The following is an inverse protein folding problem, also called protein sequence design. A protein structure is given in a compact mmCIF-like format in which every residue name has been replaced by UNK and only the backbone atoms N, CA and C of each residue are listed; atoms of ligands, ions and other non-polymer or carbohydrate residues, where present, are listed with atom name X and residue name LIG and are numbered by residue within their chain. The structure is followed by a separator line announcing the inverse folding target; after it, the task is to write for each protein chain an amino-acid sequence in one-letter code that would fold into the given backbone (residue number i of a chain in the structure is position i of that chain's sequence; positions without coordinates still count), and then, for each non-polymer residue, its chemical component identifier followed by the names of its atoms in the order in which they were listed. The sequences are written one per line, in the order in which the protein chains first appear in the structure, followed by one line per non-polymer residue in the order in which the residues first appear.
data_IF_217161652008
#
_entry.id   IF_217161652008
#
_cell.length_a   1.000
_cell.length_b   1.000
_cell.length_c   1.000
_cell.angle_alpha   90.00
_cell.angle_beta   90.00
_cell.angle_gamma   90.00
#
_symmetry.space_group_name_H-M   'P 1'
#
loop_
_entity.id
_entity.type
_entity.pdbx_description
1 polymer ?
#
# COMPACT_ATOMS: atom_id res chain seq x y z
N UNK A 1 14.20 24.62 -6.25
CA UNK A 1 13.73 23.77 -5.57
C UNK A 1 12.52 23.52 -4.80
N UNK A 2 11.24 22.97 -5.19
CA UNK A 2 10.03 22.98 -3.95
C UNK A 2 10.69 22.51 -2.62
N UNK A 3 10.69 23.10 -1.33
CA UNK A 3 11.04 22.83 -0.51
C UNK A 3 10.23 21.68 0.25
N UNK A 4 10.59 20.24 0.39
CA UNK A 4 9.84 19.40 1.17
C UNK A 4 9.73 19.26 2.51
N UNK A 5 8.46 19.73 3.14
CA UNK A 5 8.43 19.51 4.65
C UNK A 5 8.04 17.91 4.73
N UNK A 6 9.29 17.41 5.93
CA UNK A 6 8.58 15.91 6.12
C UNK A 6 8.30 15.89 7.29
N UNK A 7 7.35 14.76 7.50
CA UNK A 7 6.70 14.49 8.73
C UNK A 7 7.13 12.73 9.40
N UNK A 8 7.07 12.26 10.44
CA UNK A 8 6.95 11.31 11.33
C UNK A 8 5.72 10.35 11.12
N UNK A 9 5.82 8.93 11.36
CA UNK A 9 4.58 8.48 10.67
C UNK A 9 3.51 8.70 11.84
N UNK A 10 4.48 8.86 13.14
CA UNK A 10 3.47 9.39 14.26
C UNK A 10 2.55 10.14 14.20
N UNK A 11 3.47 11.19 13.09
CA UNK A 11 1.86 12.44 13.01
C UNK A 11 1.42 12.54 12.10
N UNK A 12 1.95 12.05 10.69
CA UNK A 12 1.27 12.06 9.39
C UNK A 12 0.13 11.39 9.42
N UNK A 13 -0.84 12.30 8.77
CA UNK A 13 -2.62 11.98 8.55
C UNK A 13 -2.64 11.68 7.20
N UNK A 14 -3.93 10.66 7.40
CA UNK A 14 -4.56 9.84 5.97
C UNK A 14 -5.50 10.55 6.13
N UNK A 15 -6.01 10.91 4.38
CA UNK A 15 -5.52 9.59 3.31
C UNK A 15 -4.11 10.37 2.95
N UNK A 16 -3.34 9.51 2.71
CA UNK A 16 -2.13 9.44 1.96
C UNK A 16 -1.60 9.35 0.59
N UNK A 17 -1.39 9.86 -0.30
CA UNK A 17 -0.56 9.55 -1.46
C UNK A 17 0.27 8.91 -1.43
N UNK A 18 1.02 7.93 -2.14
CA UNK A 18 1.95 6.85 -2.21
C UNK A 18 2.67 7.03 -3.13
N UNK A 19 3.93 7.57 -3.63
CA UNK A 19 4.44 7.48 -4.90
C UNK A 19 5.48 6.27 -5.34
N UNK A 20 5.32 5.70 -6.23
CA UNK A 20 5.94 4.48 -6.12
C UNK A 20 6.61 3.94 -7.85
N UNK A 21 7.56 2.97 -7.90
CA UNK A 21 8.09 2.50 -9.30
C UNK A 21 6.70 1.11 -9.91
N UNK A 22 5.57 1.29 -10.36
CA UNK A 22 4.82 -0.01 -10.51
C UNK A 22 5.91 -0.46 -11.63
N UNK A 23 6.62 -0.04 -11.89
CA UNK A 23 7.58 -1.18 -13.11
C UNK A 23 8.38 -2.18 -12.43
N UNK A 24 9.10 -1.82 -11.17
CA UNK A 24 9.54 -2.93 -10.18
C UNK A 24 8.33 -4.09 -9.68
N UNK A 25 8.33 -5.43 -10.06
CA UNK A 25 7.66 -6.23 -9.32
C UNK A 25 7.35 -6.29 -7.76
N UNK A 26 8.79 -6.18 -7.04
CA UNK A 26 8.72 -6.02 -5.77
C UNK A 26 8.03 -4.77 -5.12
N UNK A 27 8.10 -3.87 -5.60
CA UNK A 27 7.82 -2.17 -4.97
C UNK A 27 5.96 -2.29 -5.28
N UNK A 28 5.80 -2.81 -6.64
CA UNK A 28 4.26 -3.24 -7.25
C UNK A 28 3.55 -4.49 -6.18
N UNK A 29 4.47 -5.73 -6.00
CA UNK A 29 3.36 -6.41 -5.39
C UNK A 29 3.42 -6.05 -3.85
N UNK A 30 3.62 -5.54 -3.13
CA UNK A 30 3.81 -4.75 -2.09
C UNK A 30 3.04 -3.73 -1.71
N UNK A 31 2.94 -2.55 -2.78
CA UNK A 31 1.89 -1.59 -2.65
C UNK A 31 0.43 -1.95 -2.97
N UNK A 32 -0.05 -3.18 -4.05
CA UNK A 32 -0.99 -3.75 -4.33
C UNK A 32 -1.79 -4.41 -3.52
N UNK A 33 -1.07 -5.09 -2.09
CA UNK A 33 -0.92 -5.95 -1.32
C UNK A 33 -1.58 -5.19 -0.36
N UNK A 34 -1.08 -3.66 0.32
CA UNK A 34 -1.43 -3.31 1.17
C UNK A 34 -2.86 -2.13 0.73
N UNK A 35 -2.88 -1.88 -0.98
CA UNK A 35 -4.36 -1.25 -1.05
C UNK A 35 -4.96 -2.51 -0.82
N UNK A 36 -5.17 -3.72 -1.05
CA UNK A 36 -5.80 -4.49 -1.32
C UNK A 36 -6.62 -4.77 0.92
N UNK A 37 -5.89 -4.34 1.16
CA UNK A 37 -5.96 -4.97 2.90
C UNK A 37 -6.50 -3.22 3.32
N UNK A 38 -6.02 -1.93 2.59
CA UNK A 38 -6.77 -0.76 2.98
C UNK A 38 -8.68 -0.70 3.02
N UNK A 39 -8.95 -1.09 3.67
CA UNK A 39 -10.67 -1.17 3.93
C UNK A 39 -10.92 0.52 4.10
N UNK A 40 -10.33 1.40 4.05
CA UNK A 40 -10.85 2.51 4.70
C UNK A 40 -10.76 3.80 3.20
N UNK A 41 -9.81 3.15 2.24
CA UNK A 41 -9.64 4.05 1.13
C UNK A 41 -8.56 5.19 1.89
N UNK A 42 -7.66 4.87 2.74
CA UNK A 42 -6.76 5.85 3.17
C UNK A 42 -5.16 6.10 2.49
N UNK A 43 -5.03 4.72 1.43
CA UNK A 43 -3.46 4.45 0.62
C UNK A 43 -4.27 5.12 -0.72
N UNK A 44 -3.74 6.32 -1.55
CA UNK A 44 -3.85 6.25 -2.56
C UNK A 44 -2.91 6.23 -3.24
N UNK A 45 -2.97 5.58 -4.29
CA UNK A 45 -1.62 5.14 -4.80
C UNK A 45 -1.53 6.02 -6.28
N UNK A 46 0.00 6.21 -6.73
CA UNK A 46 0.05 6.84 -8.00
C UNK A 46 1.53 6.33 -8.29
N UNK A 47 1.12 5.82 -9.39
CA UNK A 47 2.43 5.02 -10.55
C UNK A 47 3.34 6.11 -11.65
N UNK A 48 4.77 6.21 -10.43
CA UNK A 48 5.66 7.29 -11.41
C UNK A 48 6.71 6.48 -11.90
N UNK A 49 5.96 5.14 -12.77
CA UNK A 49 7.38 5.12 -13.47
C UNK A 49 6.38 5.26 -15.53
N UNK A 50 5.11 5.74 -15.00
CA UNK A 50 4.83 5.87 -16.99
C UNK A 50 5.88 7.19 -17.06
N UNK A 51 6.33 7.01 -18.57
CA UNK A 51 6.84 8.15 -19.22
C UNK A 51 6.15 9.47 -19.55
N UNK A 52 5.02 9.82 -18.95
CA UNK A 52 3.90 10.31 -18.87
C UNK A 52 3.20 11.12 -17.50
N UNK A 53 4.47 10.73 -16.74
CA UNK A 53 3.99 11.27 -15.11
C UNK A 53 4.93 12.23 -15.03
N UNK A 54 3.72 13.79 -14.79
CA UNK A 54 4.56 15.13 -14.37
C UNK A 54 4.56 14.95 -13.30
N UNK A 55 6.12 15.52 -12.75
CA UNK A 55 6.66 15.83 -11.69
C UNK A 55 6.81 17.23 -11.22
N UNK A 56 6.49 18.19 -12.61
CA UNK A 56 6.53 19.68 -12.26
C UNK A 56 5.92 20.37 -11.00
N UNK A 57 4.99 19.98 -10.15
CA UNK A 57 4.05 20.55 -9.00
C UNK A 57 5.09 19.93 -7.89
N UNK A 58 5.99 18.98 -7.98
CA UNK A 58 6.48 17.86 -6.92
C UNK A 58 7.83 18.92 -6.56
N UNK A 59 7.84 18.55 -5.22
CA UNK A 59 9.26 19.14 -4.59
C UNK A 59 10.14 18.02 -5.21
N UNK A 60 9.95 16.88 -6.09
CA UNK A 60 10.70 16.26 -6.38
C UNK A 60 10.91 15.77 -8.01
N UNK A 61 11.64 14.71 -8.57
CA UNK A 61 12.25 14.89 -10.12
C UNK A 61 11.33 13.50 -9.83
N UNK A 62 11.10 12.94 -11.05
CA UNK A 62 10.42 11.47 -11.07
C UNK A 62 11.95 10.36 -11.22
N UNK A 63 12.74 10.68 -11.22
CA UNK A 63 13.89 10.28 -10.93
C UNK A 63 14.04 9.80 -9.43
N UNK A 64 13.82 10.77 -8.52
CA UNK A 64 13.98 10.73 -7.33
C UNK A 64 12.86 9.70 -6.56
N UNK A 65 11.70 9.92 -7.39
CA UNK A 65 10.64 8.92 -6.92
C UNK A 65 10.32 7.60 -7.66
N UNK A 66 11.51 7.40 -8.38
CA UNK A 66 11.65 6.10 -8.68
C UNK A 66 12.63 5.45 -8.04
N UNK A 67 13.56 6.17 -7.35
CA UNK A 67 14.40 5.48 -6.84
C UNK A 67 14.15 4.96 -5.26
N UNK A 68 13.04 6.53 -4.75
CA UNK A 68 12.86 6.02 -3.52
C UNK A 68 11.23 6.04 -3.20
N UNK A 69 10.16 5.45 -2.49
CA UNK A 69 9.24 5.73 -2.27
C UNK A 69 8.95 6.94 -1.53
N UNK A 70 7.94 7.70 -1.91
CA UNK A 70 7.50 8.55 -1.05
C UNK A 70 5.98 8.79 -0.82
N UNK A 71 5.65 9.30 0.06
CA UNK A 71 4.35 9.49 0.39
C UNK A 71 3.83 10.98 0.86
N UNK A 72 2.83 11.59 0.15
CA UNK A 72 2.29 13.04 0.60
C UNK A 72 1.27 12.98 1.64
N UNK A 73 1.00 13.34 2.81
CA UNK A 73 0.07 12.72 3.63
C UNK A 73 -1.06 14.18 3.21
N UNK A 74 -1.96 13.89 3.83
CA UNK A 74 -3.54 15.15 3.79
C UNK A 74 -3.36 16.53 4.19
N UNK A 75 -2.19 17.04 4.99
CA UNK A 75 -1.35 18.38 5.41
C UNK A 75 -0.55 18.31 4.13
N UNK A 76 -0.41 17.54 3.28
CA UNK A 76 0.73 17.90 2.39
C UNK A 76 2.17 17.79 2.71
N UNK A 77 2.25 17.08 4.11
CA UNK A 77 3.61 16.66 4.48
C UNK A 77 4.29 15.58 4.06
N UNK A 78 5.40 15.33 3.97
CA UNK A 78 5.90 14.64 2.86
C UNK A 78 6.86 13.09 3.87
N UNK A 79 6.64 11.92 3.39
CA UNK A 79 7.45 10.28 3.99
C UNK A 79 8.00 10.17 2.94
N UNK A 80 8.89 9.53 3.52
CA UNK A 80 10.12 8.27 2.85
C UNK A 80 10.51 6.95 2.73
N UNK A 81 10.84 6.19 2.10
CA UNK A 81 11.43 4.94 2.38
C UNK A 81 10.73 4.18 3.64
N UNK A 82 11.31 3.98 5.02
CA UNK A 82 10.49 3.15 6.08
C UNK A 82 9.24 3.66 6.43
N UNK A 83 9.69 4.86 6.55
CA UNK A 83 8.43 5.97 7.45
C UNK A 83 7.43 5.62 6.34
N UNK A 84 7.69 5.58 4.96
CA UNK A 84 5.98 5.45 3.91
C UNK A 84 5.29 3.88 4.46
N UNK A 85 6.35 3.41 4.38
CA UNK A 85 6.03 1.78 4.88
C UNK A 85 4.94 1.44 6.33
N UNK A 86 5.82 2.48 7.41
CA UNK A 86 5.07 2.24 8.67
C UNK A 86 3.59 2.89 8.26
N UNK A 87 3.26 3.97 7.62
CA UNK A 87 2.13 4.49 7.70
C UNK A 87 1.01 3.36 6.91
N UNK A 88 1.73 3.10 5.72
CA UNK A 88 0.75 2.03 5.11
C UNK A 88 0.01 0.82 5.54
N UNK A 89 1.23 0.64 6.44
CA UNK A 89 1.02 -0.84 7.07
C UNK A 89 0.32 -0.93 8.45
N UNK A 90 0.12 0.82 8.83
CA UNK A 90 -0.79 1.44 10.03
C UNK A 90 -2.14 1.17 9.06
N UNK A 91 -2.46 1.82 7.95
CA UNK A 91 -3.49 1.69 6.84
C UNK A 91 -4.24 0.42 6.79
N UNK A 92 -3.31 -0.06 6.46
CA UNK A 92 -3.82 -1.66 6.06
C UNK A 92 -4.02 -2.61 7.18
N UNK A 93 -4.20 -1.91 8.82
CA UNK A 93 -4.53 -3.25 10.06
C UNK A 93 -3.35 -3.63 9.75
N UNK A 94 -2.39 -3.67 9.87
CA UNK A 94 -1.15 -4.57 9.84
C UNK A 94 0.06 -4.01 11.11
N UNK A 95 -0.85 -3.70 12.43
CA UNK A 95 -0.12 -2.97 13.39
C UNK A 95 0.98 -3.37 13.63
N UNK A 96 1.13 -5.13 13.84
CA UNK A 96 2.35 -5.72 14.65
C UNK A 96 3.47 -5.95 13.47
N UNK A 97 3.19 -5.58 12.58
CA UNK A 97 4.21 -5.40 11.11
C UNK A 97 4.85 -3.92 11.01
N UNK A 98 3.84 -3.03 11.45
CA UNK A 98 4.04 -1.54 11.89
C UNK A 98 4.91 -1.55 12.45
N UNK A 99 5.19 -2.03 13.83
CA UNK A 99 5.55 -1.86 14.65
C UNK A 99 7.07 -2.17 14.77
N UNK A 100 7.15 -3.48 14.23
CA UNK A 100 8.62 -4.49 13.99
C UNK A 100 8.77 -3.69 12.85
N UNK A 101 8.71 -3.05 12.00
CA UNK A 101 9.23 -1.76 11.02
C UNK A 101 9.68 -0.85 11.68
N UNK A 102 8.85 0.47 12.67
CA UNK A 102 9.04 1.28 13.42
C UNK A 102 10.68 0.83 14.29
N UNK A 103 10.68 0.34 14.84
CA UNK A 103 11.69 -0.44 15.85
C UNK A 103 12.63 -0.83 15.10
N UNK A 104 12.85 -1.39 14.16
CA UNK A 104 13.68 -1.85 13.03
C UNK A 104 14.37 -0.46 12.16
N UNK A 105 13.66 0.68 12.07
CA UNK A 105 13.97 1.65 11.52
C UNK A 105 15.31 2.16 11.50
N UNK A 106 16.20 1.96 12.34
CA UNK A 106 18.23 2.78 11.81
C UNK A 106 18.58 1.72 11.72
N UNK A 107 18.05 0.37 11.29
CA UNK A 107 19.06 -1.10 10.55
C UNK A 107 18.35 -0.66 9.05
N UNK A 108 17.11 -0.51 8.73
CA UNK A 108 16.37 -0.61 8.09
C UNK A 108 16.59 0.52 6.71
N UNK A 109 17.21 1.77 7.56
CA UNK A 109 17.70 2.77 6.74
C UNK A 109 18.97 2.59 6.07
N UNK A 110 19.65 1.88 6.72
CA UNK A 110 21.31 1.15 6.86
C UNK A 110 21.33 0.43 5.27
N UNK A 111 20.20 -0.44 5.50
CA UNK A 111 20.00 -1.73 4.55
C UNK A 111 19.45 -0.87 3.19
N UNK A 112 18.11 -0.36 3.35
CA UNK A 112 17.44 0.00 2.02
C UNK A 112 18.27 0.70 1.00
N UNK A 113 19.28 1.67 0.80
CA UNK A 113 19.65 1.96 -0.54
C UNK A 113 20.33 0.37 -1.31
N UNK A 114 20.91 -0.38 -0.29
CA UNK A 114 21.64 -1.86 -0.87
C UNK A 114 20.15 -2.38 -1.90
N UNK A 115 18.75 -2.56 -0.71
CA UNK A 115 17.66 -3.06 -1.57
C UNK A 115 17.39 -2.46 -3.01
N UNK A 116 17.58 -1.03 -2.97
CA UNK A 116 17.11 -0.41 -3.97
C UNK A 116 17.35 -0.38 -4.85
N UNK A 117 18.97 -0.27 -4.65
CA UNK A 117 20.16 -0.26 -5.84
C UNK A 117 19.97 -1.48 -6.13
N UNK A 118 19.76 -3.16 -6.16
CA UNK A 118 19.08 -4.63 -6.11
C UNK A 118 17.79 -4.45 -6.45
N UNK A 119 17.06 -3.35 -6.60
CA UNK A 119 15.79 -3.73 -6.40
C UNK A 119 15.35 -4.58 -7.46
N UNK A 120 16.04 -4.67 -8.64
CA UNK A 120 15.36 -5.45 -9.75
C UNK A 120 15.89 -6.71 -10.01
N UNK A 121 17.35 -7.19 -9.10
CA UNK A 121 17.63 -8.65 -8.72
C UNK A 121 16.89 -9.28 -7.81
N UNK A 122 16.55 -8.53 -6.64
CA UNK A 122 15.60 -8.96 -5.64
C UNK A 122 13.99 -9.49 -5.94
N UNK A 123 13.66 -8.77 -6.84
CA UNK A 123 12.56 -8.76 -7.76
C UNK A 123 12.82 -10.72 -8.31
N UNK A 124 13.76 -10.51 -9.31
CA UNK A 124 14.27 -11.35 -9.80
C UNK A 124 14.43 -12.99 -8.75
N UNK A 125 14.81 -12.69 -8.03
CA UNK A 125 15.02 -13.49 -6.70
C UNK A 125 13.80 -14.11 -6.34
N UNK A 126 12.83 -13.49 -6.36
CA UNK A 126 11.08 -14.12 -6.51
C UNK A 126 10.50 -13.87 -4.60
N UNK A 127 11.40 -12.65 -4.42
CA UNK A 127 11.06 -12.45 -2.60
C UNK A 127 9.81 -11.53 -3.10
N UNK A 128 8.83 -10.97 -3.89
CA UNK A 128 7.77 -10.53 -4.38
C UNK A 128 6.54 -11.83 -3.90
N UNK A 129 7.24 -12.93 -4.19
CA UNK A 129 6.30 -14.70 -4.22
C UNK A 129 5.91 -14.71 -2.79
N UNK A 130 6.65 -14.15 -1.69
CA UNK A 130 6.77 -14.14 -0.16
C UNK A 130 5.69 -12.81 0.13
N UNK A 131 5.86 -12.07 -0.23
CA UNK A 131 4.71 -10.90 0.12
C UNK A 131 3.31 -11.31 -0.76
N UNK A 132 3.47 -12.07 -1.71
CA UNK A 132 1.98 -12.15 -2.85
C UNK A 132 1.11 -13.94 -1.96
N UNK A 133 2.23 -14.73 -1.00
CA UNK A 133 1.92 -15.78 -0.28
C UNK A 133 1.13 -15.31 0.71
N UNK A 134 1.32 -14.03 1.52
CA UNK A 134 0.85 -13.59 2.85
C UNK A 134 -0.81 -13.16 1.83
N UNK A 135 -1.04 -12.56 0.76
CA UNK A 135 -2.29 -12.29 0.07
C UNK A 135 -3.20 -12.97 -0.26
N UNK A 136 -2.46 -14.24 -0.77
CA UNK A 136 -3.44 -15.42 -1.22
C UNK A 136 -4.02 -16.25 -0.04
N UNK A 137 -3.19 -16.19 1.46
CA UNK A 137 -4.00 -17.04 2.36
C UNK A 137 -5.17 -16.44 2.85
N UNK A 138 -5.23 -14.80 2.26
CA UNK A 138 -6.32 -14.12 2.99
C UNK A 138 -7.41 -14.05 2.02
N UNK A 139 -7.45 -14.19 0.65
CA UNK A 139 -8.22 -14.21 -0.21
C UNK A 139 -9.02 -15.59 -0.39
N UNK A 140 -7.65 -16.59 -0.08
CA UNK A 140 -8.02 -17.99 0.12
C UNK A 140 -9.27 -18.51 1.34
N UNK A 141 -9.44 -17.44 2.68
CA UNK A 141 -9.90 -17.62 3.62
C UNK A 141 -11.28 -17.10 3.24
N UNK A 142 -11.48 -15.85 2.83
CA UNK A 142 -12.64 -15.00 2.22
C UNK A 142 -13.34 -16.04 1.14
N UNK A 143 -12.89 -16.91 0.43
CA UNK A 143 -12.92 -17.77 -0.97
C UNK A 143 -13.87 -18.94 0.03
N UNK A 144 -12.85 -19.52 1.29
CA UNK A 144 -13.28 -20.42 1.43
C UNK A 144 -14.93 -20.36 2.76
N UNK A 145 -14.48 -18.96 3.02
CA UNK A 145 -15.79 -18.61 4.56
C UNK A 145 -17.12 -18.44 3.31
N UNK A 146 -16.85 -18.06 1.78
CA UNK A 146 -18.04 -17.58 1.29
C UNK A 146 -18.30 -18.66 0.29
N UNK A 147 -17.49 -19.70 0.16
CA UNK A 147 -17.69 -21.30 -0.40
C UNK A 147 -18.64 -22.02 0.86
N UNK A 148 -18.23 -21.88 2.10
CA UNK A 148 -18.62 -22.54 3.43
C UNK A 148 -20.19 -21.76 3.24
N UNK A 149 -20.44 -20.70 3.34
CA UNK A 149 -21.16 -20.26 3.35
C UNK A 149 -22.44 -20.53 2.19
N UNK A 150 -21.75 -20.67 0.80
CA UNK A 150 -22.99 -20.81 0.07
C UNK A 150 -22.95 -22.54 -0.05
N UNK A 151 -22.35 -23.25 0.59
CA UNK A 151 -22.86 -24.46 0.85
C UNK A 151 -23.86 -24.99 2.31
N UNK A 152 -23.66 -23.73 3.02
CA UNK A 152 -24.82 -23.69 4.13
C UNK A 152 -26.17 -23.27 3.56
N UNK A 153 -26.78 -23.04 2.33
CA UNK A 153 -27.58 -22.74 1.78
C UNK A 153 -28.20 -24.29 1.59
N UNK A 154 -29.31 -24.70 2.33
CA UNK A 154 -30.34 -25.72 1.95
C UNK A 154 -31.89 -25.65 1.81
N UNK A 155 -31.90 -26.24 0.49
CA UNK A 155 -32.91 -26.62 -0.23
C UNK A 155 -33.14 -25.40 -1.41
N UNK A 156 -32.73 -24.42 -2.10
CA UNK A 156 -32.50 -23.61 -3.00
C UNK A 156 -32.61 -21.93 -2.41
N UNK A 157 -33.18 -22.21 -0.94
CA UNK A 157 -33.02 -20.71 -0.19
C UNK A 157 -31.52 -20.06 0.44
N UNK A 158 -30.86 -19.20 -0.08
CA UNK A 158 -30.22 -18.29 0.52
C UNK A 158 -30.43 -17.33 0.52
N UNK A 159 -30.35 -16.46 2.05
CA UNK A 159 -30.78 -15.36 2.56
C UNK A 159 -29.58 -14.61 2.28
N UNK A 160 -29.50 -13.75 1.35
CA UNK A 160 -27.62 -12.78 0.83
C UNK A 160 -28.84 -11.60 1.66
N UNK A 161 -28.89 -11.71 2.81
CA UNK A 161 -28.87 -10.11 3.65
C UNK A 161 -27.43 -9.19 3.26
N UNK A 162 -27.47 -9.04 2.05
CA UNK A 162 -26.32 -8.26 1.61
C UNK A 162 -26.64 -6.84 2.78
N UNK A 163 -25.67 -6.63 3.95
CA UNK A 163 -25.30 -5.61 4.20
C UNK A 163 -25.02 -4.23 3.16
N UNK A 164 -25.78 -3.54 2.62
CA UNK A 164 -26.31 -2.51 1.87
C UNK A 164 -25.89 -1.45 2.64
N UNK A 165 -24.69 -0.97 2.47
CA UNK A 165 -24.83 0.33 3.51
C UNK A 165 -25.18 1.54 2.14
N UNK A 166 -26.40 1.95 2.83
CA UNK A 166 -27.27 3.23 2.38
C UNK A 166 -26.54 3.68 1.57
N UNK A 167 -26.89 3.87 -0.08
CA UNK A 167 -26.45 4.99 -0.50
C UNK A 167 -27.87 5.87 -0.59
N UNK A 168 -27.65 7.23 -0.10
CA UNK A 168 -28.83 7.90 -0.52
C UNK A 168 -29.19 8.27 -2.08
N UNK A 169 -30.10 8.32 -2.61
CA UNK A 169 -30.54 8.42 -4.04
C UNK A 169 -30.86 9.97 -4.47
N UNK A 170 -30.28 10.81 -5.05
CA UNK A 170 -31.02 12.29 -5.30
C UNK A 170 -31.38 12.05 -6.57
N UNK A 171 -32.88 12.61 -6.71
CA UNK A 171 -34.01 12.25 -7.24
C UNK A 171 -33.61 13.91 -8.44
N UNK A 172 -33.78 13.99 -9.21
CA UNK A 172 -34.35 15.55 -10.70
C UNK A 172 -35.56 16.07 -9.44
#
# INVERSE_FOLDING_TARGET
MKQAIFTTPNQALLPITVYYDHSCRLCRSEIENLSARDKNGNLQMLDCSSPQFDASDLPFDQATLMNCIHARDAQGQWLKSTDVFVVCYRAAQLQTIARAFAFAKPLAERVYPWIVRNRYILSGLGIHKLFNALTHRQLQRQAKTAWANSQACKDGACDISLHSTTAKEVRP
#
